data_IF_445968512837
#
_entry.id   IF_445968512837
#
_cell.length_a   1.000
_cell.length_b   1.000
_cell.length_c   1.000
_cell.angle_alpha   90.00
_cell.angle_beta   90.00
_cell.angle_gamma   90.00
#
_symmetry.space_group_name_H-M   'P 1'
#
loop_
_entity.id
_entity.type
_entity.pdbx_description
1 polymer ?
#
# COMPACT_ATOMS: atom_id res chain seq x y z
N UNK A 1 -23.61 -26.11 -54.85
CA UNK A 1 -22.81 -25.50 -53.44
C UNK A 1 -23.37 -24.27 -53.73
N UNK A 2 -23.72 -23.85 -52.16
CA UNK A 2 -23.91 -22.87 -51.76
C UNK A 2 -23.31 -22.63 -50.18
N UNK A 3 -22.52 -22.17 -49.86
CA UNK A 3 -22.46 -22.11 -48.62
C UNK A 3 -22.85 -21.06 -47.82
N UNK A 4 -23.11 -21.09 -46.14
CA UNK A 4 -23.57 -19.65 -46.03
C UNK A 4 -22.51 -19.15 -44.95
N UNK A 5 -22.55 -17.62 -45.34
CA UNK A 5 -21.08 -17.15 -45.03
C UNK A 5 -21.25 -16.84 -43.10
N UNK A 6 -20.44 -17.45 -42.70
CA UNK A 6 -20.45 -16.93 -41.35
C UNK A 6 -19.60 -16.07 -40.76
N UNK A 7 -20.14 -14.91 -40.60
CA UNK A 7 -20.13 -13.08 -40.18
C UNK A 7 -19.40 -13.53 -38.59
N UNK A 8 -18.03 -13.57 -38.66
CA UNK A 8 -17.42 -13.70 -37.28
C UNK A 8 -16.98 -12.10 -36.47
N UNK A 9 -18.21 -11.69 -35.75
CA UNK A 9 -17.86 -10.61 -35.36
C UNK A 9 -17.21 -10.47 -34.30
N UNK A 10 -15.70 -10.20 -34.79
CA UNK A 10 -14.58 -9.68 -33.30
C UNK A 10 -15.42 -8.76 -32.66
N UNK A 11 -15.35 -8.95 -31.23
CA UNK A 11 -15.89 -7.92 -30.10
C UNK A 11 -14.07 -7.70 -29.71
N UNK A 12 -13.63 -6.49 -30.35
CA UNK A 12 -12.54 -6.16 -29.72
C UNK A 12 -12.79 -4.92 -28.49
N UNK A 13 -12.72 -5.66 -27.51
CA UNK A 13 -12.67 -4.62 -26.20
C UNK A 13 -11.60 -3.77 -26.31
N UNK A 14 -12.63 -2.51 -26.20
CA UNK A 14 -12.08 -1.11 -26.05
C UNK A 14 -11.13 -0.95 -24.62
N UNK A 15 -10.11 -1.07 -25.01
CA UNK A 15 -9.24 -0.74 -23.47
C UNK A 15 -9.65 0.91 -23.04
N UNK A 16 -10.36 0.96 -22.01
CA UNK A 16 -10.92 2.31 -21.54
C UNK A 16 -9.89 2.74 -20.84
N UNK A 17 -8.64 3.63 -21.42
CA UNK A 17 -7.80 4.41 -20.60
C UNK A 17 -8.49 4.99 -19.74
N UNK A 18 -8.12 4.61 -18.29
CA UNK A 18 -8.70 5.70 -16.84
C UNK A 18 -8.34 6.92 -16.93
N UNK A 19 -8.51 7.83 -17.70
CA UNK A 19 -8.44 9.38 -17.55
C UNK A 19 -8.99 9.87 -16.82
N UNK A 20 -8.61 11.13 -15.42
CA UNK A 20 -9.33 12.01 -14.61
C UNK A 20 -9.32 13.26 -15.28
N UNK A 21 -10.76 13.84 -14.69
CA UNK A 21 -10.45 14.72 -15.40
C UNK A 21 -10.78 16.22 -14.11
N UNK A 22 -10.72 16.75 -13.98
CA UNK A 22 -10.99 18.19 -12.98
C UNK A 22 -11.67 19.04 -13.80
N UNK A 23 -12.85 19.25 -12.91
CA UNK A 23 -13.85 20.44 -13.60
C UNK A 23 -14.26 21.17 -11.75
N UNK A 24 -15.32 22.42 -12.78
CA UNK A 24 -15.48 23.36 -11.43
C UNK A 24 -16.66 23.57 -12.19
N UNK A 25 -18.17 23.13 -11.00
CA UNK A 25 -19.23 22.87 -11.33
C UNK A 25 -19.95 23.47 -9.91
N UNK A 26 -20.59 24.65 -10.58
CA UNK A 26 -20.76 25.12 -8.96
C UNK A 26 -19.76 25.94 -8.14
N UNK A 27 -18.75 26.47 -8.55
CA UNK A 27 -17.55 26.53 -7.76
C UNK A 27 -17.23 25.41 -6.69
N UNK A 28 -17.45 24.41 -7.18
CA UNK A 28 -17.23 23.24 -6.58
C UNK A 28 -16.22 22.39 -7.13
N UNK A 29 -15.20 22.11 -7.20
CA UNK A 29 -14.04 21.14 -7.56
C UNK A 29 -14.50 19.78 -7.55
N UNK A 30 -14.39 19.47 -9.16
CA UNK A 30 -15.49 17.84 -9.16
C UNK A 30 -14.26 17.08 -10.04
N UNK A 31 -14.03 15.86 -9.90
CA UNK A 31 -13.06 15.04 -10.31
C UNK A 31 -14.30 13.63 -11.01
N UNK A 32 -13.95 13.40 -12.47
CA UNK A 32 -14.68 12.36 -13.35
C UNK A 32 -13.72 11.70 -14.30
N UNK A 33 -14.06 10.49 -14.65
CA UNK A 33 -13.38 9.31 -15.44
C UNK A 33 -13.69 9.92 -16.58
N UNK A 34 -14.89 10.62 -16.95
CA UNK A 34 -14.79 11.30 -18.16
C UNK A 34 -14.89 12.66 -17.95
N UNK A 35 -14.74 13.53 -19.30
CA UNK A 35 -15.28 15.42 -18.79
C UNK A 35 -16.30 15.25 -18.78
N UNK A 36 -16.38 16.39 -17.57
CA UNK A 36 -17.17 16.40 -16.91
C UNK A 36 -18.30 17.75 -17.12
N UNK A 37 -17.10 18.96 -17.71
CA UNK A 37 -17.26 19.87 -18.64
C UNK A 37 -17.09 20.68 -19.84
N UNK A 38 -16.59 21.36 -20.65
CA UNK A 38 -16.10 22.34 -21.24
C UNK A 38 -14.72 22.51 -20.88
N UNK A 39 -14.45 23.22 -19.55
CA UNK A 39 -13.26 23.33 -19.25
C UNK A 39 -12.48 22.23 -18.45
N UNK A 40 -13.08 20.82 -18.40
CA UNK A 40 -12.52 20.14 -18.25
C UNK A 40 -10.85 19.63 -18.88
N UNK A 41 -10.21 19.93 -17.73
CA UNK A 41 -8.49 19.52 -17.75
C UNK A 41 -8.71 17.96 -17.15
N UNK A 42 -7.77 17.44 -18.10
CA UNK A 42 -7.43 16.42 -18.19
C UNK A 42 -6.35 16.25 -17.07
N UNK A 43 -5.84 15.06 -15.93
CA UNK A 43 -4.80 15.32 -14.92
C UNK A 43 -4.43 14.17 -15.46
N UNK A 44 -2.99 13.99 -15.78
CA UNK A 44 -2.06 13.31 -15.91
C UNK A 44 -1.13 12.94 -14.49
N UNK A 45 -1.80 12.19 -13.74
CA UNK A 45 -1.47 11.90 -12.05
C UNK A 45 -0.33 11.03 -12.39
N UNK A 46 1.56 11.73 -12.05
CA UNK A 46 2.51 10.67 -12.41
C UNK A 46 2.45 10.46 -10.85
N UNK A 47 2.01 9.29 -10.12
CA UNK A 47 2.15 8.70 -9.00
C UNK A 47 3.89 8.45 -8.99
N UNK A 48 4.15 9.98 -8.26
CA UNK A 48 5.46 10.13 -7.63
C UNK A 48 5.42 9.63 -6.36
N UNK A 49 6.30 8.27 -6.30
CA UNK A 49 6.37 7.99 -4.79
C UNK A 49 6.94 9.17 -3.96
N UNK A 50 5.70 9.70 -2.75
CA UNK A 50 6.58 10.40 -2.48
C UNK A 50 7.53 10.33 -1.77
N UNK A 51 8.31 11.09 -1.31
CA UNK A 51 9.80 11.46 -0.43
C UNK A 51 9.76 10.32 0.77
N UNK A 52 9.79 9.44 1.02
CA UNK A 52 9.44 8.42 2.33
C UNK A 52 10.21 9.97 3.18
N UNK A 53 9.58 10.48 4.14
CA UNK A 53 10.43 11.01 5.22
C UNK A 53 10.39 9.85 5.66
N UNK A 54 11.66 9.66 6.51
CA UNK A 54 12.48 8.44 7.12
C UNK A 54 11.41 7.92 8.28
N UNK A 55 11.28 6.98 8.87
CA UNK A 55 10.70 6.49 9.88
C UNK A 55 11.41 7.35 11.40
N UNK A 56 10.42 8.56 11.82
CA UNK A 56 10.74 8.88 13.10
C UNK A 56 11.14 7.43 14.13
N UNK A 57 12.16 7.99 15.24
CA UNK A 57 12.72 7.27 15.56
C UNK A 57 11.31 6.64 17.11
N UNK A 58 10.60 7.64 17.19
CA UNK A 58 9.07 7.17 17.72
C UNK A 58 8.69 6.11 17.57
N UNK A 59 8.50 5.91 16.09
CA UNK A 59 7.51 4.93 15.40
C UNK A 59 8.35 3.61 15.35
N UNK A 60 9.56 3.82 14.92
CA UNK A 60 10.37 2.66 14.61
C UNK A 60 10.81 1.93 16.03
N UNK A 61 10.36 2.47 17.48
CA UNK A 61 10.29 2.05 18.83
C UNK A 61 9.07 1.86 18.97
N UNK A 62 8.29 2.32 18.96
CA UNK A 62 6.88 1.33 19.25
C UNK A 62 6.56 0.28 18.81
N UNK A 63 7.20 0.32 17.23
CA UNK A 63 6.60 -0.91 16.31
C UNK A 63 7.90 -1.98 16.99
N UNK A 64 8.60 -1.55 16.96
CA UNK A 64 9.67 -2.47 17.68
C UNK A 64 9.45 -3.32 18.41
N UNK A 65 8.52 -2.54 19.40
CA UNK A 65 7.76 -3.12 20.95
C UNK A 65 6.70 -4.39 20.37
N UNK A 66 5.88 -3.89 19.67
CA UNK A 66 4.74 -4.67 18.67
C UNK A 66 5.20 -5.24 18.46
N UNK A 67 6.21 -5.95 17.86
CA UNK A 67 7.05 -6.69 16.74
C UNK A 67 7.64 -7.38 17.72
N UNK A 68 8.41 -7.35 19.11
CA UNK A 68 9.04 -8.14 19.94
C UNK A 68 7.83 -8.77 20.66
N UNK A 69 6.78 -8.29 20.85
CA UNK A 69 5.28 -8.47 21.75
C UNK A 69 5.00 -9.75 21.08
N UNK A 70 4.79 -9.36 19.79
CA UNK A 70 3.87 -10.73 18.85
C UNK A 70 4.40 -11.79 18.25
N UNK A 71 5.49 -12.34 18.85
CA UNK A 71 5.85 -13.26 18.75
C UNK A 71 6.72 -14.11 19.77
N UNK A 72 6.33 -15.33 19.70
CA UNK A 72 7.23 -16.25 21.20
C UNK A 72 8.71 -16.48 20.89
N UNK A 73 9.44 -15.21 20.74
CA UNK A 73 10.76 -14.89 20.23
C UNK A 73 11.61 -16.01 21.86
N UNK A 74 12.70 -16.84 21.04
CA UNK A 74 13.26 -17.47 21.70
C UNK A 74 14.09 -16.72 23.10
N UNK A 75 14.60 -15.81 22.63
CA UNK A 75 15.35 -14.84 23.39
C UNK A 75 15.05 -13.46 23.00
N UNK A 76 13.93 -12.51 23.58
CA UNK A 76 13.55 -11.46 23.18
C UNK A 76 14.52 -10.51 23.39
N UNK A 77 15.65 -10.56 24.54
CA UNK A 77 16.65 -9.53 24.61
C UNK A 77 17.74 -9.56 23.81
N UNK A 78 17.79 -10.17 22.46
CA UNK A 78 18.55 -10.03 21.48
C UNK A 78 17.89 -9.25 20.07
N UNK A 79 16.43 -9.50 20.57
CA UNK A 79 15.57 -8.53 19.32
C UNK A 79 16.28 -7.32 18.58
N UNK A 80 16.07 -7.46 17.12
CA UNK A 80 16.56 -6.76 16.44
C UNK A 80 15.70 -6.11 15.03
N UNK A 81 15.97 -5.09 14.64
CA UNK A 81 15.44 -4.83 13.46
C UNK A 81 16.28 -4.69 12.12
N UNK A 82 16.02 -5.42 11.59
CA UNK A 82 17.45 -6.20 9.99
C UNK A 82 17.38 -4.77 9.24
N UNK A 83 15.63 -4.31 8.27
CA UNK A 83 15.58 -3.76 8.12
C UNK A 83 14.04 -2.70 7.89
N UNK A 84 14.21 -1.98 7.83
CA UNK A 84 12.85 -1.33 7.67
C UNK A 84 12.72 -0.65 6.56
N UNK A 85 11.21 -0.19 6.06
CA UNK A 85 10.35 0.68 5.17
C UNK A 85 8.96 0.75 5.15
N UNK A 86 8.49 2.34 4.89
CA UNK A 86 7.27 2.73 4.70
C UNK A 86 6.32 2.36 3.39
N UNK A 87 6.21 1.56 3.31
CA UNK A 87 4.99 1.08 1.96
C UNK A 87 3.65 1.14 2.15
N UNK A 88 2.60 1.64 1.17
CA UNK A 88 1.65 1.48 0.90
C UNK A 88 1.19 0.29 0.56
N UNK A 89 0.27 -0.65 0.74
CA UNK A 89 0.01 -1.61 0.68
C UNK A 89 -1.44 -2.09 0.76
N UNK A 90 -2.49 -2.98 0.07
CA UNK A 90 -3.45 -2.62 -0.22
C UNK A 90 -4.45 -3.93 0.63
N UNK A 91 -5.70 -4.05 1.08
CA UNK A 91 -6.88 -4.95 1.50
C UNK A 91 -7.56 -4.65 1.78
N UNK A 92 -8.54 -5.16 1.83
CA UNK A 92 -10.35 -5.01 1.61
C UNK A 92 -10.36 -3.89 2.16
N UNK A 93 -10.15 -3.08 3.06
CA UNK A 93 -10.78 -2.01 3.81
C UNK A 93 -9.50 -0.51 2.80
N UNK A 94 -9.09 -1.19 1.64
CA UNK A 94 -8.44 -0.09 0.22
C UNK A 94 -6.75 -0.32 0.87
N UNK A 95 -6.24 1.46 0.77
CA UNK A 95 -5.07 1.31 0.74
C UNK A 95 -4.30 1.66 1.95
N UNK A 96 -3.18 0.82 2.66
CA UNK A 96 -2.79 1.05 3.41
C UNK A 96 -1.20 1.87 3.62
N UNK A 97 -0.60 2.49 5.39
CA UNK A 97 0.13 2.91 4.95
C UNK A 97 0.53 2.10 6.00
N UNK A 98 1.95 0.82 5.80
CA UNK A 98 2.60 0.20 6.59
C UNK A 98 3.94 0.91 6.88
N UNK A 99 4.79 -0.11 7.76
CA UNK A 99 5.90 0.05 8.72
C UNK A 99 5.90 -1.50 8.29
N UNK A 100 7.03 -1.74 6.83
CA UNK A 100 7.14 -3.35 6.88
C UNK A 100 8.59 -3.33 7.58
N UNK A 101 9.00 -4.24 8.34
CA UNK A 101 10.15 -4.47 8.99
C UNK A 101 10.31 -5.98 9.04
N UNK A 102 11.61 -6.27 8.89
CA UNK A 102 12.53 -7.24 9.18
C UNK A 102 13.22 -7.43 10.28
N UNK A 103 12.63 -8.55 11.17
CA UNK A 103 13.10 -8.45 12.82
C UNK A 103 13.68 -9.76 13.02
N UNK A 104 14.66 -10.19 14.21
CA UNK A 104 15.43 -11.28 14.06
C UNK A 104 15.39 -11.54 15.63
N UNK A 105 16.06 -12.25 16.19
CA UNK A 105 16.29 -12.92 17.35
C UNK A 105 16.59 -14.10 17.43
N UNK A 106 17.79 -13.81 19.26
CA UNK A 106 19.04 -15.37 18.66
C UNK A 106 17.70 -16.19 18.78
N UNK A 107 18.15 -17.64 18.43
CA UNK A 107 17.81 -18.92 18.86
C UNK A 107 18.59 -19.23 19.70
N UNK A 108 17.81 -20.94 19.76
CA UNK A 108 18.45 -21.76 21.42
C UNK A 108 19.81 -22.11 21.37
N UNK A 109 20.48 -21.95 20.11
CA UNK A 109 22.04 -21.56 19.67
C UNK A 109 22.71 -20.89 19.99
N UNK A 110 22.25 -19.70 20.44
CA UNK A 110 22.84 -18.10 20.80
C UNK A 110 22.90 -17.26 19.16
N UNK A 111 22.75 -17.87 18.17
CA UNK A 111 23.01 -17.12 16.43
C UNK A 111 21.72 -16.65 16.20
N UNK A 112 21.63 -15.57 15.56
CA UNK A 112 20.56 -15.71 14.35
C UNK A 112 20.20 -16.57 13.24
N UNK A 113 19.25 -16.54 12.87
CA UNK A 113 18.98 -17.44 11.46
C UNK A 113 18.34 -16.75 10.80
N UNK A 114 16.83 -16.75 10.40
CA UNK A 114 16.78 -16.06 9.06
C UNK A 114 15.41 -14.91 9.71
N UNK A 115 15.54 -14.02 9.36
CA UNK A 115 14.82 -13.07 9.48
C UNK A 115 13.48 -13.01 9.15
N UNK A 116 12.23 -12.33 9.98
CA UNK A 116 10.62 -12.73 10.14
C UNK A 116 10.35 -11.46 9.30
N UNK A 117 9.36 -11.19 8.39
CA UNK A 117 8.86 -10.08 8.02
C UNK A 117 7.83 -9.60 9.10
N UNK A 118 7.72 -8.67 9.58
CA UNK A 118 6.52 -7.85 10.43
C UNK A 118 6.05 -6.40 9.78
N UNK A 119 4.55 -6.43 9.57
CA UNK A 119 4.22 -5.07 9.32
C UNK A 119 3.60 -4.80 10.48
N UNK A 120 3.54 -3.07 10.36
CA UNK A 120 3.36 -2.54 11.63
C UNK A 120 2.15 -1.41 10.83
N UNK A 121 0.91 -1.15 11.24
CA UNK A 121 -0.13 -0.35 10.38
C UNK A 121 -0.06 1.21 11.00
N UNK A 122 0.30 2.12 10.01
CA UNK A 122 0.42 3.80 10.83
C UNK A 122 -0.91 3.92 9.92
N UNK A 123 -1.10 5.55 11.36
CA UNK A 123 -2.31 6.42 10.63
C UNK A 123 -1.63 6.75 9.13
N UNK A 124 -3.21 7.38 8.69
CA UNK A 124 -3.04 7.45 7.11
C UNK A 124 -1.73 9.21 6.87
N UNK A 125 -1.56 9.45 8.10
CA UNK A 125 -0.47 10.88 7.94
C UNK A 125 1.43 10.23 7.99
N UNK A 126 1.10 8.24 8.35
CA UNK A 126 2.33 8.03 8.82
C UNK A 126 3.20 8.57 9.92
N UNK A 127 2.79 9.02 10.72
CA UNK A 127 3.30 9.97 11.96
C UNK A 127 3.13 9.11 13.21
N UNK A 128 2.11 8.46 13.33
CA UNK A 128 2.05 7.31 14.76
C UNK A 128 1.46 6.20 14.55
N UNK A 129 1.24 5.19 15.27
CA UNK A 129 0.29 4.07 15.14
C UNK A 129 -1.05 3.86 14.37
N UNK A 130 -1.20 2.98 13.32
CA UNK A 130 -3.07 3.02 13.66
C UNK A 130 -3.70 2.12 14.88
N UNK A 131 -4.57 2.20 15.06
CA UNK A 131 -5.76 1.53 15.71
C UNK A 131 -6.14 0.40 15.26
N UNK A 132 -5.59 -0.20 14.07
CA UNK A 132 -6.20 -1.41 13.92
C UNK A 132 -4.45 -1.96 13.40
N UNK A 133 -3.97 -2.96 13.53
CA UNK A 133 -2.91 -3.54 13.92
C UNK A 133 -2.84 -4.34 13.13
N UNK A 134 -3.74 -4.71 11.82
CA UNK A 134 -3.85 -6.19 11.25
C UNK A 134 -4.35 -6.16 10.22
N UNK A 135 -4.18 -6.99 8.87
CA UNK A 135 -4.69 -6.99 7.67
C UNK A 135 -6.13 -7.13 7.72
N UNK A 136 -7.30 -6.27 7.26
CA UNK A 136 -8.81 -6.53 6.83
C UNK A 136 -9.38 -7.37 6.07
N UNK A 137 -9.63 -8.60 6.07
CA UNK A 137 -10.23 -9.41 4.76
C UNK A 137 -11.24 -9.41 4.38
#
# INVERSE_FOLDING_TARGET
MKYPAFVFIALFSLSSHAAIYKCVIDDVPTFSQTPCAPDAKELHLKISKAPSPGVSHSILQQCTELAKNSYAWRDPNSFIVVSHEKQWRDDASGARLVLAMQVNAKNGYGGYGDSKPFNCFLNHGGTGLSTVQHWIN
#
